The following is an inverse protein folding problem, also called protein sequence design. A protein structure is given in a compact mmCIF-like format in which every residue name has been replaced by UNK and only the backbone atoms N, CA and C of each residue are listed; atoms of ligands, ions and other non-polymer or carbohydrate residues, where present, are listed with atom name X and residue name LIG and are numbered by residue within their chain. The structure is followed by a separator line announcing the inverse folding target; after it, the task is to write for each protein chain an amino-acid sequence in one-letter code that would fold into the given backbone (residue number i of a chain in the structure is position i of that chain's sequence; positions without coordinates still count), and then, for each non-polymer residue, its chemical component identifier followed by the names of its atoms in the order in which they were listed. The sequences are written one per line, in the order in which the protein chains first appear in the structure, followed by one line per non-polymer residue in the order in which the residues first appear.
data_IF_268898910528
#
_entry.id   IF_268898910528
#
_cell.length_a   1.000
_cell.length_b   1.000
_cell.length_c   1.000
_cell.angle_alpha   90.00
_cell.angle_beta   90.00
_cell.angle_gamma   90.00
#
_symmetry.space_group_name_H-M   'P 1'
#
loop_
_entity.id
_entity.type
_entity.pdbx_description
1 polymer ?
#
# COMPACT_ATOMS: atom_id res chain seq x y z
N UNK A 1 4.73 -37.95 32.06
CA UNK A 1 4.01 -37.43 31.21
C UNK A 1 3.15 -36.64 31.59
N UNK A 2 4.14 -35.17 31.00
CA UNK A 2 3.42 -33.87 31.24
C UNK A 2 2.17 -33.90 30.72
N UNK A 3 0.71 -33.25 32.12
CA UNK A 3 -0.61 -33.42 31.59
C UNK A 3 -0.70 -32.68 30.04
N UNK A 4 -1.28 -32.91 29.51
CA UNK A 4 -1.82 -32.45 28.29
C UNK A 4 -3.00 -31.06 28.69
N UNK A 5 -2.87 -30.59 29.69
CA UNK A 5 -4.08 -29.74 29.61
C UNK A 5 -3.89 -28.31 29.42
N UNK A 6 -2.95 -28.00 28.51
CA UNK A 6 -2.91 -26.86 28.19
C UNK A 6 -4.25 -26.18 27.00
N UNK A 7 -4.65 -25.10 27.31
CA UNK A 7 -5.86 -24.78 26.66
C UNK A 7 -6.05 -25.05 25.06
N UNK A 8 -7.01 -25.51 24.35
CA UNK A 8 -7.09 -25.16 23.15
C UNK A 8 -6.83 -24.12 22.24
N UNK A 9 -5.75 -23.90 21.59
CA UNK A 9 -5.36 -22.85 20.86
C UNK A 9 -6.19 -21.83 19.58
N UNK A 10 -7.27 -20.64 20.14
CA UNK A 10 -7.86 -19.97 19.34
C UNK A 10 -7.15 -19.73 18.39
N UNK A 11 -7.73 -20.12 17.17
CA UNK A 11 -6.67 -20.18 16.18
C UNK A 11 -7.79 -18.84 15.17
N UNK A 12 -8.85 -18.64 15.60
CA UNK A 12 -9.61 -17.90 14.80
C UNK A 12 -9.44 -16.59 14.93
N UNK A 13 -8.79 -16.05 16.35
CA UNK A 13 -8.04 -14.86 16.21
C UNK A 13 -6.76 -14.58 15.34
N UNK A 14 -5.82 -15.49 15.83
CA UNK A 14 -4.72 -15.94 15.18
C UNK A 14 -4.95 -15.51 13.28
N UNK A 15 -5.64 -15.95 13.03
CA UNK A 15 -5.56 -15.96 11.49
C UNK A 15 -6.23 -14.96 10.91
N UNK A 16 -7.11 -13.90 11.58
CA UNK A 16 -7.89 -13.08 11.41
C UNK A 16 -6.28 -11.60 11.42
N UNK A 17 -5.73 -11.82 12.60
CA UNK A 17 -4.72 -10.81 12.80
C UNK A 17 -3.60 -10.79 11.67
N UNK A 18 -3.63 -11.97 11.60
CA UNK A 18 -2.25 -12.77 10.36
C UNK A 18 -3.14 -11.84 8.81
N UNK A 19 -4.02 -12.76 8.98
CA UNK A 19 -4.75 -11.97 7.32
C UNK A 19 -4.70 -9.98 7.26
N UNK A 20 -5.21 -9.62 8.20
CA UNK A 20 -4.96 -7.98 8.85
C UNK A 20 -3.74 -7.43 8.39
N UNK A 21 -2.52 -8.34 9.13
CA UNK A 21 -1.17 -8.00 8.84
C UNK A 21 -0.46 -8.28 7.31
N UNK A 22 -1.10 -9.22 6.96
CA UNK A 22 -0.74 -9.22 5.27
C UNK A 22 -1.13 -8.23 4.32
N UNK A 23 -2.51 -8.22 4.61
CA UNK A 23 -3.49 -6.90 3.77
C UNK A 23 -2.41 -5.67 4.18
N UNK A 24 -2.14 -5.10 5.40
CA UNK A 24 -1.82 -3.94 5.63
C UNK A 24 -0.31 -3.76 4.89
N UNK A 25 0.52 -4.91 5.23
CA UNK A 25 2.04 -5.02 4.67
C UNK A 25 1.66 -4.74 2.68
N UNK A 26 0.94 -5.07 2.22
CA UNK A 26 0.87 -5.36 0.74
C UNK A 26 0.55 -3.66 0.33
N UNK A 27 -0.58 -3.15 0.87
CA UNK A 27 -0.49 -1.76 1.04
C UNK A 27 0.94 -0.71 1.07
N UNK A 28 1.24 -1.47 2.42
CA UNK A 28 2.34 -0.66 2.94
C UNK A 28 3.82 -0.53 1.96
N UNK A 29 4.14 -1.79 1.45
CA UNK A 29 5.25 -1.64 0.23
C UNK A 29 5.05 -0.54 -0.96
N UNK A 30 3.70 -1.23 -1.16
CA UNK A 30 2.90 -0.17 -2.63
C UNK A 30 3.14 1.10 -2.47
N UNK A 31 2.42 1.31 -1.26
CA UNK A 31 2.57 3.16 -1.32
C UNK A 31 4.07 3.63 -0.86
N UNK A 32 4.89 2.87 -0.14
CA UNK A 32 6.32 3.07 -0.36
C UNK A 32 6.76 3.79 -1.51
N UNK A 33 6.70 2.49 -2.28
CA UNK A 33 7.34 2.79 -4.04
C UNK A 33 6.67 3.80 -4.58
N UNK A 34 5.38 4.10 -4.42
CA UNK A 34 4.67 5.04 -4.93
C UNK A 34 5.21 6.44 -4.29
N UNK A 35 5.55 6.40 -3.45
CA UNK A 35 6.09 7.29 -2.36
C UNK A 35 7.39 7.92 -3.08
N UNK A 36 8.40 7.03 -3.60
CA UNK A 36 9.61 7.21 -3.71
C UNK A 36 9.53 7.60 -5.40
N UNK A 37 8.18 6.96 -6.17
CA UNK A 37 8.17 7.66 -7.27
C UNK A 37 7.62 8.94 -7.63
N UNK A 38 7.04 9.69 -6.33
CA UNK A 38 6.66 10.88 -6.14
C UNK A 38 7.94 12.05 -5.64
N UNK A 39 8.85 11.54 -5.12
CA UNK A 39 9.93 12.38 -4.64
C UNK A 39 10.82 12.10 -6.45
N UNK A 40 10.84 11.01 -7.03
CA UNK A 40 11.82 11.48 -8.47
C UNK A 40 10.84 12.38 -9.32
N UNK A 41 9.36 12.23 -9.23
CA UNK A 41 8.51 13.47 -10.19
C UNK A 41 9.48 15.14 -9.37
N UNK A 42 9.28 14.98 -8.55
CA UNK A 42 9.54 16.35 -7.66
C UNK A 42 11.28 16.68 -7.64
N UNK A 43 11.93 15.63 -7.65
CA UNK A 43 13.18 16.09 -8.18
C UNK A 43 13.97 16.07 -9.19
N UNK A 44 13.72 15.44 -10.11
CA UNK A 44 14.14 15.31 -11.22
C UNK A 44 13.02 16.33 -12.82
N UNK A 45 11.56 15.85 -12.74
CA UNK A 45 10.99 16.52 -13.73
C UNK A 45 10.71 17.62 -13.72
N UNK A 46 9.75 18.28 -14.72
CA UNK A 46 9.87 19.95 -14.68
C UNK A 46 7.96 20.20 -14.42
N UNK A 47 7.79 21.43 -14.20
CA UNK A 47 6.17 21.89 -13.66
C UNK A 47 5.11 20.80 -14.22
N UNK A 48 4.74 20.23 -15.16
CA UNK A 48 3.83 19.09 -15.28
C UNK A 48 4.50 17.54 -13.90
N UNK A 49 5.54 17.22 -13.98
CA UNK A 49 5.63 16.14 -13.03
C UNK A 49 5.98 16.70 -11.68
N UNK A 50 6.44 17.71 -11.42
CA UNK A 50 6.02 18.29 -10.11
C UNK A 50 4.46 18.47 -9.66
N UNK A 51 3.46 19.21 -10.53
CA UNK A 51 1.81 18.96 -10.43
C UNK A 51 1.46 17.72 -10.45
N UNK A 52 1.60 16.84 -11.20
CA UNK A 52 1.72 15.51 -10.75
C UNK A 52 1.91 14.61 -9.14
N UNK A 53 2.98 14.91 -9.70
CA UNK A 53 3.46 14.49 -7.96
C UNK A 53 2.91 14.67 -6.35
N UNK A 54 2.38 15.74 -6.68
CA UNK A 54 1.20 15.91 -5.67
C UNK A 54 -0.04 15.50 -5.57
N UNK A 55 -0.68 15.60 -6.97
CA UNK A 55 -1.90 14.61 -7.19
C UNK A 55 -1.81 13.28 -6.66
N UNK A 56 -0.57 12.78 -7.31
CA UNK A 56 -0.39 11.24 -7.21
C UNK A 56 -0.02 11.18 -5.36
N UNK A 57 0.74 11.65 -4.97
CA UNK A 57 1.07 11.55 -3.25
C UNK A 57 -0.10 11.76 -2.36
N UNK A 58 -1.12 12.79 -2.79
CA UNK A 58 -2.71 12.65 -1.98
C UNK A 58 -3.49 10.99 -2.39
N UNK A 59 -3.56 11.02 -3.96
CA UNK A 59 -3.92 9.83 -4.54
C UNK A 59 -3.48 8.66 -3.55
N UNK A 60 -1.84 8.43 -3.57
CA UNK A 60 -1.66 7.13 -2.42
C UNK A 60 -2.06 7.09 -1.28
N UNK A 61 -2.13 8.62 -0.75
CA UNK A 61 -3.04 8.20 0.84
C UNK A 61 -4.07 7.74 0.92
N UNK A 62 -5.00 8.64 0.06
CA UNK A 62 -6.79 8.03 -0.08
C UNK A 62 -6.54 6.66 -0.56
N UNK A 63 -5.54 6.12 -1.24
CA UNK A 63 -5.86 4.79 -2.11
C UNK A 63 -5.47 4.01 -1.07
N UNK A 64 -4.42 4.03 -0.11
CA UNK A 64 -4.22 3.07 0.81
C UNK A 64 -5.17 3.50 1.70
N UNK A 65 -5.93 4.46 2.29
CA UNK A 65 -6.53 4.30 3.32
C UNK A 65 -8.04 3.16 2.95
N UNK A 66 -8.30 4.00 1.55
CA UNK A 66 -9.39 2.85 1.39
C UNK A 66 -9.14 1.52 0.63
N UNK A 67 -7.39 1.03 0.76
CA UNK A 67 -7.32 -0.54 0.70
C UNK A 67 -7.40 -1.18 2.13
N UNK A 68 -7.33 -0.21 3.17
CA UNK A 68 -7.47 -0.64 4.73
C UNK A 68 -8.81 -1.32 4.81
N UNK A 69 -9.42 -0.58 4.19
CA UNK A 69 -11.13 -0.83 4.58
C UNK A 69 -11.47 -2.27 3.51
N UNK A 70 -10.66 -2.22 2.70
CA UNK A 70 -11.59 -3.23 1.73
C UNK A 70 -11.05 -4.95 2.16
N UNK A 71 -10.13 -4.70 2.92
CA UNK A 71 -9.80 -6.55 3.52
C UNK A 71 -8.87 -6.88 2.42
N UNK A 72 -9.20 -8.29 1.77
CA UNK A 72 -8.44 -9.15 1.29
C UNK A 72 -7.88 -8.47 -0.66
N UNK A 73 -9.38 -7.61 -0.93
CA UNK A 73 -8.73 -6.78 -2.29
C UNK A 73 -8.24 -5.56 -2.02
N UNK A 74 -7.99 -5.17 -0.83
CA UNK A 74 -7.32 -3.69 -0.39
C UNK A 74 -6.15 -3.21 -0.87
N UNK A 75 -5.45 -4.39 -1.55
CA UNK A 75 -4.15 -4.02 -2.34
C UNK A 75 -4.34 -3.06 -3.88
N UNK A 76 -5.58 -3.87 -4.09
CA UNK A 76 -5.83 -2.77 -6.07
C UNK A 76 -5.75 -1.68 -6.10
N UNK A 77 -6.54 -0.61 -5.33
CA UNK A 77 -6.40 0.88 -4.83
C UNK A 77 -5.09 1.36 -5.06
N UNK A 78 -3.82 0.79 -3.80
CA UNK A 78 -2.99 1.76 -4.29
C UNK A 78 -2.20 1.09 -5.21
N UNK A 79 -2.01 0.03 -5.86
CA UNK A 79 -1.52 -0.80 -6.90
C UNK A 79 -1.91 0.26 -8.21
N UNK A 80 -3.24 0.48 -8.76
CA UNK A 80 -3.87 1.15 -9.62
C UNK A 80 -2.77 2.33 -9.55
N UNK A 81 -2.80 2.89 -8.42
CA UNK A 81 -2.36 4.58 -8.35
C UNK A 81 -1.15 4.30 -8.62
N UNK A 82 -0.06 3.00 -8.12
CA UNK A 82 1.70 3.04 -8.46
C UNK A 82 1.48 2.61 -9.87
N UNK A 83 0.68 2.07 -10.22
CA UNK A 83 0.94 1.74 -11.92
C UNK A 83 0.67 3.21 -12.57
N UNK A 84 0.05 3.85 -12.77
CA UNK A 84 -0.43 5.46 -12.65
C UNK A 84 0.75 6.11 -12.54
N UNK A 85 1.43 6.22 -11.90
CA UNK A 85 2.48 7.04 -11.40
C UNK A 85 3.26 6.99 -11.79
N UNK A 86 3.76 5.25 -12.20
CA UNK A 86 4.83 4.93 -13.48
C UNK A 86 4.90 5.59 -14.72
N UNK A 87 3.53 5.67 -15.19
CA UNK A 87 3.02 6.25 -16.35
C UNK A 87 3.23 7.58 -16.85
N UNK A 88 3.39 7.99 -15.86
CA UNK A 88 3.15 9.69 -15.68
C UNK A 88 5.19 9.93 -15.09
N UNK A 89 5.41 9.04 -14.94
CA UNK A 89 6.99 9.30 -15.22
C UNK A 89 8.08 9.64 -15.79
N UNK A 90 7.53 8.04 -16.54
CA UNK A 90 7.96 8.18 -18.30
C UNK A 90 7.81 8.71 -19.20
N UNK A 91 6.78 9.90 -18.78
CA UNK A 91 6.29 10.80 -19.71
C UNK A 91 6.52 12.03 -19.38
N UNK A 92 6.86 12.73 -18.08
CA UNK A 92 7.68 13.39 -17.74
C UNK A 92 8.53 14.11 -16.65
N UNK A 93 9.67 12.70 -16.54
CA UNK A 93 11.25 12.95 -16.59
C UNK A 93 11.85 12.53 -17.43
#
# INVERSE_FOLDING_TARGET
MSDETAPAMDYAEHERTYDAFINFSKIGVVAILNIVLCLILFAFGGSAAFFFGWVMLVATLAASGIGMALGESGWIPPTAIFVLTVLISIVTV
#
